data_IF_556621732291
#
_entry.id   IF_556621732291
#
_cell.length_a   1.000
_cell.length_b   1.000
_cell.length_c   1.000
_cell.angle_alpha   90.00
_cell.angle_beta   90.00
_cell.angle_gamma   90.00
#
_symmetry.space_group_name_H-M   'P 1'
#
loop_
_entity.id
_entity.type
_entity.pdbx_description
1 polymer ?
#
# COMPACT_ATOMS: atom_id res chain seq x y z
N UNK A 1 6.10 2.22 35.32
CA UNK A 1 5.50 1.95 33.97
C UNK A 1 4.94 3.27 33.09
N UNK A 2 5.70 3.82 33.12
CA UNK A 2 5.36 5.26 32.04
C UNK A 2 5.81 5.66 31.07
N UNK A 3 6.89 5.21 30.50
CA UNK A 3 7.76 5.46 29.37
C UNK A 3 7.42 5.27 27.85
N UNK A 4 6.03 5.01 27.90
CA UNK A 4 5.42 3.99 26.66
C UNK A 4 4.08 4.89 26.23
N UNK A 5 3.78 6.26 26.93
CA UNK A 5 2.47 6.92 26.56
C UNK A 5 3.10 8.28 25.99
N UNK A 6 3.96 8.78 26.37
CA UNK A 6 4.38 10.06 25.95
C UNK A 6 5.03 10.28 24.47
N UNK A 7 5.49 9.36 23.19
CA UNK A 7 5.63 9.28 22.28
C UNK A 7 4.65 8.85 21.39
N UNK A 8 3.60 10.20 20.69
CA UNK A 8 2.97 9.98 19.79
C UNK A 8 3.57 10.35 18.21
N UNK A 9 4.79 10.92 18.51
CA UNK A 9 5.87 10.90 17.51
C UNK A 9 6.99 10.89 17.97
N UNK A 10 7.75 10.09 17.27
CA UNK A 10 9.07 9.91 16.89
C UNK A 10 9.87 11.42 16.75
N UNK A 11 10.91 11.83 17.70
CA UNK A 11 11.77 12.99 17.50
C UNK A 11 12.17 12.87 16.35
N UNK A 12 12.55 13.64 15.35
CA UNK A 12 13.31 13.99 13.99
C UNK A 12 14.51 13.56 13.91
N UNK A 13 15.08 13.91 14.85
CA UNK A 13 16.76 13.33 15.04
C UNK A 13 16.56 12.08 15.19
N UNK A 14 15.87 11.26 15.53
CA UNK A 14 15.57 9.59 15.64
C UNK A 14 15.66 9.15 14.48
N UNK A 15 14.98 9.90 13.02
CA UNK A 15 14.35 9.40 12.54
C UNK A 15 15.18 8.94 11.13
N UNK A 16 15.46 7.75 10.82
CA UNK A 16 16.12 7.09 9.47
C UNK A 16 15.74 8.19 8.13
N UNK A 17 14.42 8.08 8.51
CA UNK A 17 14.19 8.27 6.88
C UNK A 17 13.55 9.81 7.49
N UNK A 18 14.15 10.77 6.24
CA UNK A 18 13.43 12.74 6.71
C UNK A 18 12.29 12.12 5.86
N UNK A 19 10.81 12.37 5.69
CA UNK A 19 10.09 12.53 4.94
C UNK A 19 9.88 14.07 4.99
N UNK A 20 9.38 14.54 3.61
CA UNK A 20 8.32 15.66 3.66
C UNK A 20 7.39 15.94 3.97
N UNK A 21 6.94 16.96 4.82
CA UNK A 21 6.12 17.35 5.95
C UNK A 21 5.16 18.63 5.07
N UNK A 22 4.18 18.28 4.00
CA UNK A 22 2.97 19.11 3.76
C UNK A 22 2.71 19.87 4.80
N UNK A 23 2.85 21.27 4.80
CA UNK A 23 2.01 22.07 6.20
C UNK A 23 0.64 22.07 5.62
N UNK A 24 -0.23 21.72 6.01
CA UNK A 24 -1.52 21.33 5.84
C UNK A 24 -2.31 19.58 5.49
N UNK A 25 -1.29 18.44 5.57
CA UNK A 25 -1.46 16.95 5.24
C UNK A 25 -1.85 17.12 4.10
N UNK A 26 -1.87 15.71 4.00
CA UNK A 26 -2.55 15.23 2.36
C UNK A 26 -3.60 15.93 1.37
N UNK A 27 -4.68 16.62 2.11
CA UNK A 27 -5.18 17.17 1.23
C UNK A 27 -4.99 18.12 0.72
N UNK A 28 -3.76 19.38 1.41
CA UNK A 28 -3.29 20.23 0.78
C UNK A 28 -2.24 19.97 -0.16
N UNK A 29 -1.39 18.62 -0.09
CA UNK A 29 -0.75 17.98 -0.87
C UNK A 29 -0.91 17.96 -1.96
N UNK A 30 -2.48 17.07 -1.97
CA UNK A 30 -3.50 16.79 -3.55
C UNK A 30 -3.84 17.89 -4.02
N UNK A 31 -4.48 18.98 -3.49
CA UNK A 31 -4.57 19.94 -4.82
C UNK A 31 -3.67 21.00 -4.81
N UNK A 32 -2.20 20.97 -4.14
CA UNK A 32 -1.41 21.50 -4.96
C UNK A 32 -0.59 20.76 -5.78
N UNK A 33 -0.46 19.64 -5.92
CA UNK A 33 -0.19 18.90 -6.94
C UNK A 33 -1.26 18.82 -8.40
N UNK A 34 -2.84 19.10 -8.24
CA UNK A 34 -3.74 19.15 -9.34
C UNK A 34 -3.12 20.76 -10.03
N UNK A 35 -2.57 21.44 -9.10
CA UNK A 35 -2.62 23.04 -9.37
C UNK A 35 -0.96 22.72 -10.29
N UNK A 36 -0.03 22.13 -10.05
CA UNK A 36 1.36 22.14 -10.29
C UNK A 36 1.38 21.20 -11.68
N UNK A 37 0.67 20.29 -11.57
CA UNK A 37 0.72 18.93 -12.60
C UNK A 37 1.80 17.97 -11.40
N UNK A 38 2.24 18.30 -10.65
CA UNK A 38 3.67 17.04 -10.59
C UNK A 38 2.51 16.40 -9.83
N UNK A 39 3.58 15.24 -9.16
CA UNK A 39 3.12 13.88 -8.48
C UNK A 39 2.89 14.51 -6.57
N UNK A 40 2.04 13.94 -6.39
CA UNK A 40 1.95 13.94 -4.44
C UNK A 40 2.86 13.53 -3.87
N UNK A 41 3.09 13.63 -2.71
CA UNK A 41 3.88 12.91 -1.50
C UNK A 41 3.90 11.60 -1.81
N UNK A 42 2.67 11.42 -1.83
CA UNK A 42 2.27 9.65 -1.73
C UNK A 42 1.45 9.35 -3.21
N UNK A 43 2.43 9.49 -4.49
CA UNK A 43 1.71 8.30 -5.28
C UNK A 43 1.17 7.38 -5.34
N UNK A 44 0.09 6.89 -6.75
CA UNK A 44 -0.97 5.84 -6.96
C UNK A 44 -0.02 4.55 -6.68
N UNK A 45 1.06 5.18 -7.48
CA UNK A 45 1.90 3.63 -7.49
C UNK A 45 2.60 2.95 -6.20
N UNK A 46 2.89 4.01 -5.39
CA UNK A 46 3.69 3.70 -4.10
C UNK A 46 2.19 3.02 -3.15
N UNK A 47 1.14 3.60 -3.14
CA UNK A 47 -0.03 3.33 -2.50
C UNK A 47 -0.23 2.06 -2.89
N UNK A 48 -0.65 1.56 -4.38
CA UNK A 48 -1.09 0.28 -4.80
C UNK A 48 0.35 -0.57 -4.06
N UNK A 49 1.35 -0.54 -4.46
CA UNK A 49 2.64 -1.21 -3.96
C UNK A 49 2.82 -1.37 -2.38
N UNK A 50 2.18 -0.73 -1.51
CA UNK A 50 2.25 -0.57 -0.21
C UNK A 50 0.73 -1.83 0.51
N UNK A 51 -0.05 -1.56 -0.23
CA UNK A 51 -1.07 -2.75 -0.22
C UNK A 51 -1.09 -4.28 -0.60
N UNK A 52 0.09 -4.60 -1.63
CA UNK A 52 0.26 -5.64 -1.76
C UNK A 52 0.63 -6.46 -0.78
N UNK A 53 1.45 -6.50 0.28
CA UNK A 53 2.14 -7.39 0.93
C UNK A 53 0.88 -7.81 1.88
N UNK A 54 -0.22 -6.86 2.25
CA UNK A 54 -0.82 -7.33 3.49
C UNK A 54 -2.14 -8.63 2.28
N UNK A 55 -2.55 -8.19 1.42
CA UNK A 55 -3.20 -8.98 0.36
C UNK A 55 -2.48 -10.44 0.87
N UNK A 56 -1.19 -10.61 0.26
CA UNK A 56 -0.22 -11.46 -0.13
C UNK A 56 -0.60 -12.24 0.73
N UNK A 57 -0.19 -11.76 2.41
CA UNK A 57 -0.70 -12.01 3.63
C UNK A 57 -2.14 -12.95 3.78
N UNK A 58 -2.76 -12.43 3.51
CA UNK A 58 -4.11 -12.70 3.65
C UNK A 58 -4.24 -13.93 2.62
N UNK A 59 -3.92 -13.86 1.03
CA UNK A 59 -3.75 -14.87 0.24
C UNK A 59 -2.73 -16.37 1.03
N UNK A 60 -1.94 -16.25 1.59
CA UNK A 60 -0.85 -17.13 2.31
C UNK A 60 -1.74 -17.83 3.01
N UNK A 61 -2.74 -17.02 4.34
CA UNK A 61 -3.32 -17.28 5.41
C UNK A 61 -4.66 -18.22 4.72
N UNK A 62 -5.12 -17.57 3.54
CA UNK A 62 -6.43 -18.70 3.15
C UNK A 62 -5.88 -19.84 2.26
N UNK A 63 -4.78 -20.03 1.50
CA UNK A 63 -4.17 -20.93 1.05
C UNK A 63 -3.41 -21.87 1.55
N UNK A 64 -3.68 -21.97 3.06
CA UNK A 64 -2.70 -22.44 4.24
C UNK A 64 -1.19 -22.85 3.78
N UNK A 65 -0.71 -22.64 3.24
CA UNK A 65 0.80 -22.39 2.53
C UNK A 65 1.57 -21.42 2.34
N UNK A 66 2.98 -21.64 2.10
CA UNK A 66 3.63 -20.13 1.77
C UNK A 66 3.24 -20.01 0.04
N UNK A 67 3.28 -18.91 -0.62
CA UNK A 67 2.92 -18.79 -1.46
C UNK A 67 4.58 -17.73 -2.28
N UNK A 68 4.30 -17.60 -3.50
CA UNK A 68 5.20 -17.27 -4.44
C UNK A 68 5.47 -16.35 -5.15
N UNK A 69 5.82 -14.69 -5.14
CA UNK A 69 5.13 -13.44 -5.84
C UNK A 69 5.81 -13.14 -6.85
N UNK A 70 5.96 -12.89 -8.39
CA UNK A 70 6.73 -12.34 -8.82
C UNK A 70 6.07 -10.39 -8.70
N UNK A 71 6.92 -9.99 -8.20
CA UNK A 71 6.63 -8.16 -8.44
C UNK A 71 6.49 -7.48 -9.15
N UNK A 72 7.64 -8.13 -10.23
CA UNK A 72 7.31 -7.11 -11.35
C UNK A 72 6.22 -7.42 -12.50
N UNK A 73 5.78 -8.88 -12.60
CA UNK A 73 5.08 -9.27 -13.19
C UNK A 73 3.06 -9.06 -12.16
N UNK A 74 3.48 -8.89 -11.17
CA UNK A 74 2.40 -8.63 -10.37
C UNK A 74 1.93 -10.36 -10.14
N UNK A 75 2.05 -11.57 -10.02
CA UNK A 75 1.88 -12.80 -10.12
C UNK A 75 2.15 -13.44 -9.16
N UNK A 76 1.50 -14.90 -8.59
CA UNK A 76 1.47 -15.77 -8.17
C UNK A 76 2.23 -16.80 -8.79
N UNK A 77 3.43 -17.14 -8.69
CA UNK A 77 4.07 -18.17 -9.37
C UNK A 77 3.72 -19.61 -9.57
N UNK A 78 3.64 -20.38 -10.19
CA UNK A 78 3.31 -21.59 -10.11
C UNK A 78 2.12 -22.19 -9.42
N UNK A 79 1.29 -21.12 -8.88
CA UNK A 79 0.22 -21.00 -8.02
C UNK A 79 -1.30 -21.41 -8.38
N UNK A 80 -1.85 -21.23 -9.32
CA UNK A 80 -3.06 -21.33 -10.24
C UNK A 80 -4.24 -21.15 -9.27
N UNK A 81 -4.47 -21.98 -8.32
CA UNK A 81 -5.35 -22.09 -7.72
C UNK A 81 -5.97 -20.62 -6.35
N UNK A 82 -4.32 -20.15 -6.19
CA UNK A 82 -3.98 -19.00 -5.11
C UNK A 82 -4.36 -17.76 -6.08
N UNK A 83 -3.87 -17.86 -7.51
CA UNK A 83 -3.97 -16.69 -8.30
C UNK A 83 -5.38 -16.57 -8.64
N UNK A 84 -6.52 -17.30 -8.32
CA UNK A 84 -8.06 -17.00 -8.36
C UNK A 84 -8.01 -16.16 -7.54
N UNK A 85 -7.54 -15.91 -5.89
CA UNK A 85 -7.91 -14.87 -5.22
C UNK A 85 -7.28 -13.91 -5.61
N UNK A 86 -6.33 -13.29 -6.31
CA UNK A 86 -6.10 -11.59 -6.64
C UNK A 86 -6.98 -11.18 -7.08
N UNK A 87 -8.23 -11.36 -7.91
CA UNK A 87 -9.21 -11.21 -8.16
C UNK A 87 -10.42 -11.21 -7.09
N UNK A 88 -11.74 -10.79 -7.29
CA UNK A 88 -12.78 -11.06 -6.97
C UNK A 88 -13.49 -10.98 -8.33
N UNK A 89 -15.02 -12.20 -8.27
CA UNK A 89 -15.77 -11.71 -9.28
C UNK A 89 -16.61 -10.42 -9.11
N UNK A 90 -16.24 -9.58 -10.55
CA UNK A 90 -17.32 -8.09 -10.19
C UNK A 90 -18.96 -8.28 -9.83
N UNK A 91 -19.42 -7.63 -9.38
CA UNK A 91 -20.98 -7.51 -9.19
C UNK A 91 -21.34 -7.27 -10.64
N UNK A 92 -22.50 -7.71 -10.83
CA UNK A 92 -23.05 -7.12 -12.63
C UNK A 92 -23.61 -6.03 -12.01
N UNK A 93 -24.04 -5.19 -13.26
CA UNK A 93 -23.18 -5.52 -14.23
C UNK A 93 -21.86 -4.89 -14.92
N UNK A 94 -20.83 -4.54 -13.50
CA UNK A 94 -20.02 -4.12 -14.12
C UNK A 94 -18.29 -5.34 -14.34
N UNK A 95 -17.62 -4.62 -14.84
CA UNK A 95 -16.56 -5.34 -15.64
C UNK A 95 -15.39 -5.01 -15.23
N UNK A 96 -14.47 -4.86 -14.95
CA UNK A 96 -12.85 -4.56 -14.91
C UNK A 96 -12.59 -4.59 -16.81
N UNK A 97 -12.52 -3.51 -18.03
CA UNK A 97 -12.65 -3.73 -18.96
C UNK A 97 -11.31 -4.60 -19.64
#
# INVERSE_FOLDING_TARGET
>A
MARFMELRTMPEEQRKVKLPRNKGGHYRDFLDSIKSRQPTVAPVEVAHHSAIPGHLGLIAMLAGRKIKWDAAKELLVGDDEASKLLSREYRGPWKLG
#
